data_IF_215465814798
#
_entry.id   IF_215465814798
#
_cell.length_a   1.000
_cell.length_b   1.000
_cell.length_c   1.000
_cell.angle_alpha   90.00
_cell.angle_beta   90.00
_cell.angle_gamma   90.00
#
_symmetry.space_group_name_H-M   'P 1'
#
loop_
_entity.id
_entity.type
_entity.pdbx_description
1 polymer ?
#
# COMPACT_ATOMS: atom_id res chain seq x y z
N UNK A 1 5.37 28.50 -29.34
CA UNK A 1 5.05 28.42 -28.32
C UNK A 1 3.80 27.65 -27.74
N UNK A 2 2.54 28.13 -27.50
CA UNK A 2 1.60 27.29 -27.26
C UNK A 2 1.43 25.86 -28.09
N UNK A 3 1.26 26.13 -28.95
CA UNK A 3 1.12 24.27 -29.92
C UNK A 3 2.20 24.20 -29.62
N UNK A 4 3.28 23.92 -29.72
CA UNK A 4 4.57 22.63 -29.28
C UNK A 4 4.81 22.54 -27.58
N UNK A 5 3.82 23.25 -26.55
CA UNK A 5 3.77 23.04 -25.28
C UNK A 5 2.39 22.01 -25.74
N UNK A 6 1.74 22.57 -26.33
CA UNK A 6 0.01 21.61 -26.39
C UNK A 6 0.54 19.78 -27.04
N UNK A 7 1.29 20.12 -28.19
CA UNK A 7 2.52 18.56 -28.73
C UNK A 7 2.95 18.00 -27.91
N UNK A 8 3.69 18.71 -27.05
CA UNK A 8 4.79 17.97 -26.31
C UNK A 8 3.68 17.43 -25.10
N UNK A 9 2.55 18.22 -24.43
CA UNK A 9 1.45 17.37 -23.61
C UNK A 9 0.86 16.55 -23.87
N UNK A 10 0.21 16.58 -25.33
CA UNK A 10 -0.22 14.83 -26.30
C UNK A 10 0.83 14.10 -26.26
N UNK A 11 1.71 14.47 -26.76
CA UNK A 11 3.18 12.72 -26.62
C UNK A 11 3.26 12.76 -25.29
N UNK A 12 3.40 13.29 -24.21
CA UNK A 12 3.69 12.72 -22.92
C UNK A 12 2.57 11.98 -22.56
N UNK A 13 1.29 12.26 -22.63
CA UNK A 13 0.15 12.06 -22.52
C UNK A 13 0.00 10.70 -22.86
N UNK A 14 0.45 10.40 -23.94
CA UNK A 14 -0.13 9.04 -24.79
C UNK A 14 1.78 8.21 -24.18
N UNK A 15 2.94 8.45 -23.72
CA UNK A 15 3.88 8.06 -23.36
C UNK A 15 3.95 8.12 -21.83
N UNK A 16 4.03 8.76 -21.34
CA UNK A 16 4.54 8.89 -19.62
C UNK A 16 3.06 10.21 -19.12
N UNK A 17 1.75 9.46 -18.64
CA UNK A 17 0.81 10.15 -17.88
C UNK A 17 1.52 10.84 -16.70
N UNK A 18 0.59 11.92 -16.09
CA UNK A 18 0.91 12.46 -15.25
C UNK A 18 0.69 11.77 -14.28
N UNK A 19 1.68 11.18 -13.03
CA UNK A 19 0.66 10.43 -11.79
C UNK A 19 0.42 11.12 -10.76
N UNK A 20 -0.11 10.40 -10.14
CA UNK A 20 -0.96 11.30 -8.86
C UNK A 20 0.31 10.97 -7.03
N UNK A 21 1.45 10.54 -7.29
CA UNK A 21 2.19 10.15 -6.58
C UNK A 21 3.36 11.38 -6.74
N UNK A 22 3.80 11.90 -5.49
CA UNK A 22 4.43 13.00 -5.28
C UNK A 22 5.90 12.77 -6.18
N UNK A 23 6.39 11.88 -5.40
CA UNK A 23 7.66 11.57 -6.25
C UNK A 23 7.94 11.25 -7.67
N UNK A 24 6.53 10.88 -8.26
CA UNK A 24 6.88 10.18 -9.33
C UNK A 24 6.27 11.42 -10.13
N UNK A 25 5.47 12.69 -9.74
CA UNK A 25 5.31 14.00 -10.18
C UNK A 25 6.57 14.80 -10.59
N UNK A 26 7.51 14.49 -9.39
CA UNK A 26 8.58 15.30 -9.69
C UNK A 26 10.23 14.73 -10.99
N UNK A 27 9.28 13.56 -11.47
CA UNK A 27 10.31 12.54 -11.92
C UNK A 27 9.78 13.61 -13.72
N UNK A 28 8.15 13.26 -13.92
CA UNK A 28 7.92 13.84 -14.40
C UNK A 28 8.19 15.39 -15.08
N UNK A 29 7.83 16.53 -13.86
CA UNK A 29 8.44 17.65 -14.23
C UNK A 29 9.70 17.73 -14.71
N UNK A 30 10.17 16.70 -14.36
CA UNK A 30 11.77 16.85 -14.82
C UNK A 30 12.19 16.48 -16.65
N UNK A 31 11.25 15.59 -16.87
CA UNK A 31 11.24 14.69 -18.43
C UNK A 31 10.83 15.72 -19.14
N UNK A 32 9.37 16.72 -18.61
CA UNK A 32 8.70 17.78 -19.32
C UNK A 32 10.02 18.71 -19.72
N UNK A 33 10.57 19.26 -18.52
CA UNK A 33 11.41 20.18 -18.48
C UNK A 33 12.67 20.04 -19.99
N UNK A 34 13.24 18.78 -19.96
CA UNK A 34 14.27 18.20 -20.74
C UNK A 34 13.31 18.23 -22.49
N UNK A 35 12.12 17.76 -22.27
CA UNK A 35 11.73 17.54 -23.42
C UNK A 35 11.27 19.03 -24.04
N UNK A 36 10.63 19.76 -23.37
CA UNK A 36 10.92 21.00 -24.11
C UNK A 36 12.18 22.13 -23.79
N UNK A 37 13.08 21.79 -23.72
CA UNK A 37 14.48 22.22 -23.73
C UNK A 37 14.56 21.78 -25.09
N UNK A 38 14.59 20.27 -25.30
CA UNK A 38 15.11 19.75 -26.54
C UNK A 38 14.48 20.37 -27.69
N UNK A 39 12.95 21.31 -28.07
CA UNK A 39 12.27 21.24 -28.78
C UNK A 39 12.37 22.55 -28.62
N UNK A 40 12.72 23.43 -27.80
CA UNK A 40 13.05 25.08 -28.07
C UNK A 40 14.38 24.97 -28.82
N UNK A 41 15.44 23.89 -28.69
CA UNK A 41 16.26 24.14 -29.27
C UNK A 41 16.58 23.46 -30.91
N UNK A 42 15.24 22.81 -31.23
CA UNK A 42 14.92 22.60 -32.62
C UNK A 42 14.50 23.73 -33.53
N UNK A 43 13.59 24.27 -32.27
CA UNK A 43 12.74 25.58 -32.97
C UNK A 43 13.58 26.64 -33.28
N UNK A 44 14.93 26.79 -33.20
CA UNK A 44 16.08 28.03 -33.35
C UNK A 44 15.65 28.75 -33.08
N UNK A 45 14.38 29.05 -32.03
CA UNK A 45 13.93 30.18 -31.36
C UNK A 45 15.62 30.83 -30.65
N UNK A 46 15.63 31.92 -30.43
CA UNK A 46 17.11 32.83 -29.91
C UNK A 46 16.94 32.48 -28.20
N UNK A 47 18.03 32.34 -28.00
CA UNK A 47 18.41 32.52 -26.49
C UNK A 47 18.54 33.70 -25.88
N UNK A 48 17.08 34.64 -26.37
CA UNK A 48 16.92 35.31 -25.51
C UNK A 48 16.67 35.64 -23.93
N UNK A 49 17.14 36.21 -23.32
CA UNK A 49 16.74 36.28 -21.70
C UNK A 49 15.13 36.25 -21.45
N UNK A 50 14.42 37.13 -22.26
CA UNK A 50 12.86 37.28 -22.19
C UNK A 50 12.13 35.53 -22.74
N UNK A 51 12.80 34.92 -23.48
CA UNK A 51 12.11 33.84 -24.08
C UNK A 51 12.06 32.43 -23.37
N UNK A 52 13.14 32.59 -22.70
CA UNK A 52 13.56 31.83 -21.41
C UNK A 52 12.62 32.16 -19.95
N UNK A 53 12.89 33.40 -19.75
CA UNK A 53 11.33 33.36 -18.60
C UNK A 53 9.82 32.82 -18.90
N UNK A 54 9.60 33.53 -20.37
CA UNK A 54 8.37 33.63 -20.70
C UNK A 54 7.86 31.89 -20.63
N UNK A 55 8.91 31.16 -21.16
CA UNK A 55 8.66 29.25 -21.05
C UNK A 55 8.76 28.83 -20.04
N UNK A 56 9.58 29.40 -18.97
CA UNK A 56 9.48 29.35 -17.18
C UNK A 56 8.09 29.39 -16.64
N UNK A 57 7.00 30.48 -17.75
CA UNK A 57 6.35 30.85 -16.78
C UNK A 57 5.00 30.04 -17.88
N UNK A 58 4.98 29.75 -18.71
CA UNK A 58 3.75 28.71 -19.18
C UNK A 58 4.08 27.48 -18.96
N UNK A 59 5.12 27.24 -18.49
CA UNK A 59 5.19 25.54 -17.91
C UNK A 59 5.00 25.62 -16.09
N UNK A 60 5.20 26.85 -15.82
CA UNK A 60 4.01 26.74 -14.32
C UNK A 60 3.00 26.84 -14.22
N UNK A 61 2.46 27.43 -15.22
CA UNK A 61 1.14 28.24 -15.71
C UNK A 61 0.60 26.38 -16.05
N UNK A 62 1.09 25.65 -16.63
CA UNK A 62 0.27 24.34 -17.16
C UNK A 62 0.48 23.26 -16.21
N UNK A 63 1.57 23.24 -15.17
CA UNK A 63 1.45 22.95 -14.08
C UNK A 63 0.82 23.12 -13.20
N UNK A 64 0.12 24.09 -12.90
CA UNK A 64 -0.03 24.86 -11.95
C UNK A 64 -2.04 24.39 -12.37
N UNK A 65 -2.29 24.55 -13.82
CA UNK A 65 -3.69 24.21 -14.24
C UNK A 65 -3.88 22.55 -14.40
N UNK A 66 -2.88 21.93 -14.69
CA UNK A 66 -3.26 20.05 -14.34
C UNK A 66 -3.05 19.82 -12.79
N UNK A 67 -2.62 20.30 -12.10
CA UNK A 67 -2.37 20.27 -10.24
C UNK A 67 -3.70 20.44 -10.08
N UNK A 68 -4.49 22.12 -10.64
CA UNK A 68 -6.24 22.22 -10.33
C UNK A 68 -6.72 21.09 -11.06
N UNK A 69 -6.78 20.91 -12.22
CA UNK A 69 -7.45 19.79 -12.92
C UNK A 69 -7.32 18.45 -12.18
N UNK A 70 -6.36 17.95 -11.28
CA UNK A 70 -6.17 16.72 -11.11
C UNK A 70 -7.00 16.87 -8.98
N UNK A 71 -6.55 18.11 -8.77
CA UNK A 71 -7.62 18.53 -7.50
C UNK A 71 -8.84 18.37 -7.84
N UNK A 72 -9.53 18.81 -8.53
CA UNK A 72 -10.97 19.01 -8.80
C UNK A 72 -11.37 17.90 -9.91
N UNK A 73 -11.08 17.33 -10.40
CA UNK A 73 -11.73 16.34 -11.37
C UNK A 73 -11.91 15.13 -10.82
N UNK A 74 -13.51 15.10 -10.66
CA UNK A 74 -13.76 13.81 -10.04
C UNK A 74 -14.72 13.05 -11.08
N UNK A 75 -14.03 11.97 -10.63
CA UNK A 75 -14.39 10.61 -11.98
C UNK A 75 -15.03 9.76 -10.75
N UNK A 76 -16.19 10.53 -10.11
CA UNK A 76 -16.74 9.86 -8.89
C UNK A 76 -18.09 9.45 -9.72
N UNK A 77 -18.48 7.43 -9.22
CA UNK A 77 -19.55 7.18 -9.65
C UNK A 77 -20.36 7.50 -8.58
N UNK A 78 -21.60 6.87 -9.16
CA UNK A 78 -22.84 6.81 -8.18
C UNK A 78 -22.61 5.68 -7.26
N UNK A 79 -23.52 6.06 -6.65
CA UNK A 79 -23.44 5.75 -5.10
C UNK A 79 -24.22 3.78 -5.55
N UNK A 80 -24.91 3.89 -6.30
CA UNK A 80 -25.51 2.73 -7.02
C UNK A 80 -24.64 2.03 -7.94
N UNK A 81 -23.51 2.57 -8.39
CA UNK A 81 -22.60 1.71 -9.48
C UNK A 81 -21.40 1.18 -8.75
N UNK A 82 -21.38 2.12 -7.49
CA UNK A 82 -20.86 1.69 -6.05
C UNK A 82 -20.93 0.18 -5.92
N UNK A 83 -22.71 0.63 -5.52
CA UNK A 83 -22.89 -0.74 -4.64
C UNK A 83 -22.75 -2.12 -5.46
N UNK A 84 -23.21 -1.89 -6.96
CA UNK A 84 -23.38 -3.06 -7.62
C UNK A 84 -21.54 -3.90 -7.57
N UNK A 85 -20.64 -2.76 -7.94
CA UNK A 85 -19.41 -3.65 -8.09
C UNK A 85 -19.15 -4.16 -6.31
N UNK A 86 -19.40 -3.65 -4.81
CA UNK A 86 -19.82 -4.22 -3.85
C UNK A 86 -19.72 -5.12 -3.81
N UNK A 87 -21.15 -5.51 -4.25
CA UNK A 87 -21.94 -6.18 -4.49
C UNK A 87 -21.38 -7.87 -5.04
N UNK A 88 -20.47 -7.76 -6.40
CA UNK A 88 -20.04 -8.48 -6.83
C UNK A 88 -18.54 -8.96 -6.21
N UNK A 89 -17.70 -8.20 -5.34
CA UNK A 89 -16.98 -8.50 -4.96
C UNK A 89 -17.47 -9.49 -3.66
N UNK A 90 -18.60 -9.67 -3.25
CA UNK A 90 -19.11 -10.59 -1.78
C UNK A 90 -19.48 -11.71 -3.02
N UNK A 91 -19.83 -11.86 -4.03
CA UNK A 91 -20.38 -12.61 -5.24
C UNK A 91 -18.82 -13.36 -5.37
N UNK A 92 -17.93 -12.94 -5.74
CA UNK A 92 -16.92 -13.20 -6.23
C UNK A 92 -16.09 -14.26 -5.15
N UNK A 93 -15.59 -15.80 -5.57
CA UNK A 93 -15.12 -16.46 -5.07
C UNK A 93 -13.62 -15.83 -4.23
N UNK A 94 -13.73 -15.19 -2.76
CA UNK A 94 -12.49 -15.52 -2.17
C UNK A 94 -11.74 -16.05 -1.33
N UNK A 95 -10.56 -15.97 -1.86
CA UNK A 95 -9.54 -17.13 -1.20
C UNK A 95 -9.31 -16.49 0.52
N UNK A 96 -9.71 -17.31 1.20
CA UNK A 96 -9.52 -17.08 2.85
C UNK A 96 -8.12 -16.60 2.89
N UNK A 97 -7.58 -15.55 3.83
CA UNK A 97 -6.51 -14.81 4.02
C UNK A 97 -5.44 -15.99 4.95
N UNK A 98 -4.31 -16.18 4.21
CA UNK A 98 -3.30 -17.17 4.79
C UNK A 98 -3.96 -18.95 5.09
N UNK A 99 -4.89 -19.42 3.62
CA UNK A 99 -5.11 -20.31 3.60
C UNK A 99 -3.56 -21.10 2.51
N UNK A 100 -4.06 -22.31 2.07
CA UNK A 100 -3.16 -23.26 1.53
C UNK A 100 -3.11 -22.82 0.09
N UNK A 101 -4.60 -22.49 -0.75
CA UNK A 101 -4.63 -21.86 -1.91
C UNK A 101 -4.57 -20.80 -2.03
N UNK A 102 -4.38 -19.49 -1.07
CA UNK A 102 -3.87 -18.38 -1.03
C UNK A 102 -2.31 -18.26 -1.28
N UNK A 103 -1.87 -19.31 -0.92
CA UNK A 103 0.26 -19.51 -0.96
C UNK A 103 0.09 -20.46 -2.43
N UNK A 104 -0.93 -20.66 -2.98
CA UNK A 104 -0.11 -21.92 -4.08
C UNK A 104 -0.74 -20.44 -5.58
N UNK A 105 -1.62 -19.55 -5.17
CA UNK A 105 -2.38 -18.36 -5.93
C UNK A 105 -0.91 -17.30 -6.40
N UNK A 106 -0.31 -17.30 -5.12
CA UNK A 106 0.75 -16.10 -5.14
C UNK A 106 2.18 -16.62 -6.35
N UNK A 107 2.03 -17.66 -6.44
CA UNK A 107 2.77 -18.42 -7.68
C UNK A 107 2.32 -17.86 -8.82
N UNK A 108 1.11 -17.79 -9.32
CA UNK A 108 0.79 -17.23 -10.33
C UNK A 108 0.21 -15.94 -10.11
N UNK A 109 0.21 -15.05 -9.25
CA UNK A 109 -0.35 -13.75 -9.94
C UNK A 109 0.99 -13.02 -8.86
N UNK A 110 0.92 -11.41 -9.63
CA UNK A 110 1.77 -10.83 -8.53
C UNK A 110 0.69 -9.71 -7.29
N UNK A 111 1.22 -10.05 -6.26
CA UNK A 111 0.11 -9.01 -5.24
C UNK A 111 0.44 -7.89 -5.06
N UNK A 112 -0.65 -6.95 -4.89
CA UNK A 112 -0.86 -5.54 -4.72
C UNK A 112 0.57 -5.09 -3.88
N UNK A 113 0.74 -5.83 -2.50
CA UNK A 113 1.93 -5.73 -2.06
C UNK A 113 3.20 -5.95 -2.22
N UNK A 114 3.52 -6.93 -3.43
CA UNK A 114 4.90 -7.05 -4.70
C UNK A 114 4.67 -6.03 -5.38
N UNK A 115 3.99 -5.73 -5.80
CA UNK A 115 3.66 -4.82 -7.28
C UNK A 115 4.82 -3.27 -7.28
N UNK A 116 4.95 -2.95 -6.63
CA UNK A 116 6.15 -1.87 -6.13
C UNK A 116 7.51 -2.87 -6.73
N UNK A 117 7.57 -4.20 -6.37
CA UNK A 117 9.04 -4.27 -6.41
C UNK A 117 9.29 -4.33 -7.99
N UNK A 118 8.36 -4.49 -8.84
CA UNK A 118 8.39 -4.73 -10.69
C UNK A 118 9.54 -2.91 -10.57
N UNK A 119 9.39 -2.19 -10.26
CA UNK A 119 10.04 -0.76 -10.06
C UNK A 119 11.74 -0.62 -9.31
N UNK A 120 11.62 -1.89 -8.75
CA UNK A 120 12.98 -1.66 -7.55
C UNK A 120 14.01 -2.22 -8.92
N UNK A 121 15.21 -2.50 -8.19
CA UNK A 121 16.56 -2.56 -9.30
C UNK A 121 16.52 -4.27 -9.79
N UNK A 122 16.97 -4.79 -10.83
CA UNK A 122 17.12 -5.77 -12.10
C UNK A 122 16.75 -6.76 -10.56
N UNK A 123 18.21 -6.80 -9.81
CA UNK A 123 18.13 -7.73 -8.78
C UNK A 123 17.03 -8.39 -8.13
N UNK A 124 16.06 -7.06 -7.44
CA UNK A 124 15.39 -7.95 -6.93
C UNK A 124 14.03 -8.07 -7.45
N UNK A 125 13.90 -7.13 -8.39
CA UNK A 125 12.83 -7.81 -9.49
C UNK A 125 13.20 -9.31 -9.95
N UNK A 126 14.06 -9.32 -10.40
CA UNK A 126 15.42 -11.22 -10.48
C UNK A 126 15.01 -12.31 -9.30
N UNK A 127 14.90 -11.55 -8.04
CA UNK A 127 14.59 -12.58 -6.83
C UNK A 127 13.01 -12.68 -6.98
N UNK A 128 12.57 -11.46 -6.87
CA UNK A 128 10.61 -11.94 -7.37
C UNK A 128 10.32 -12.99 -8.41
N UNK A 129 11.24 -12.82 -9.70
CA UNK A 129 11.09 -14.36 -10.84
C UNK A 129 11.05 -15.49 -10.15
N UNK A 130 12.27 -15.50 -9.57
CA UNK A 130 12.50 -16.92 -8.85
C UNK A 130 11.66 -17.17 -7.72
N UNK A 131 11.27 -16.27 -7.08
CA UNK A 131 9.84 -17.05 -6.03
C UNK A 131 8.78 -17.36 -6.04
N UNK A 132 8.71 -16.90 -7.94
CA UNK A 132 7.48 -17.33 -8.80
C UNK A 132 7.88 -18.50 -9.26
N UNK A 133 9.04 -18.84 -9.87
CA UNK A 133 9.36 -20.23 -10.41
C UNK A 133 9.94 -21.17 -8.99
N UNK A 134 10.73 -21.22 -8.23
CA UNK A 134 10.72 -21.94 -7.09
C UNK A 134 9.66 -23.11 -6.57
N UNK A 135 9.49 -23.72 -6.00
CA UNK A 135 8.49 -24.84 -5.50
C UNK A 135 7.92 -24.12 -4.41
N UNK A 136 6.65 -24.45 -4.11
CA UNK A 136 5.88 -23.95 -2.95
C UNK A 136 6.85 -24.58 -1.78
N UNK A 137 7.28 -23.52 -1.20
CA UNK A 137 7.39 -23.39 0.38
C UNK A 137 6.14 -23.41 1.31
N UNK A 138 5.78 -24.74 1.72
CA UNK A 138 4.68 -24.12 3.00
C UNK A 138 4.85 -23.58 4.34
N UNK A 139 5.09 -21.97 4.08
CA UNK A 139 5.54 -21.21 5.07
C UNK A 139 4.04 -20.55 5.91
N UNK A 140 4.39 -21.58 7.61
CA UNK A 140 2.97 -21.08 7.94
C UNK A 140 3.65 -19.99 8.64
N UNK A 141 2.78 -18.40 9.10
CA UNK A 141 3.31 -17.81 9.95
C UNK A 141 2.37 -17.69 10.45
N UNK A 142 2.98 -17.26 11.85
CA UNK A 142 2.17 -17.55 13.34
C UNK A 142 1.19 -16.23 12.96
N UNK A 143 -0.05 -15.90 13.15
CA UNK A 143 -1.16 -15.24 13.24
C UNK A 143 -1.16 -14.29 14.78
N UNK A 144 -0.62 -14.38 15.33
CA UNK A 144 -0.71 -14.20 16.70
C UNK A 144 0.74 -15.12 17.29
N UNK A 145 1.35 -14.15 18.19
CA UNK A 145 2.45 -14.57 19.05
C UNK A 145 3.00 -13.40 20.36
N UNK A 146 3.27 -14.76 21.39
CA UNK A 146 3.74 -13.60 22.86
C UNK A 146 4.26 -11.81 22.27
N UNK A 147 4.39 -10.78 22.88
CA UNK A 147 5.09 -9.98 22.85
C UNK A 147 6.81 -9.85 22.44
N UNK A 148 7.35 -10.96 23.78
CA UNK A 148 8.77 -11.12 23.60
C UNK A 148 9.42 -11.68 22.21
N UNK A 149 8.25 -12.06 21.62
CA UNK A 149 8.91 -12.82 20.15
C UNK A 149 8.85 -11.96 19.12
N UNK A 150 7.72 -10.94 19.93
CA UNK A 150 7.09 -10.01 18.18
C UNK A 150 8.00 -9.14 17.48
N UNK A 151 8.11 -9.48 16.24
CA UNK A 151 8.99 -8.29 15.18
C UNK A 151 7.76 -7.61 14.35
N UNK A 152 8.55 -6.78 13.38
CA UNK A 152 8.15 -6.08 12.82
C UNK A 152 6.37 -6.19 11.77
N UNK A 153 6.68 -7.45 11.30
CA UNK A 153 5.10 -7.84 10.46
C UNK A 153 4.21 -8.25 11.25
N UNK A 154 5.32 -8.78 12.84
CA UNK A 154 3.52 -9.36 13.71
C UNK A 154 3.25 -8.35 14.08
N UNK A 155 3.50 -7.38 14.32
CA UNK A 155 3.41 -6.05 15.13
C UNK A 155 2.20 -5.60 14.17
N UNK A 156 2.38 -5.12 12.52
CA UNK A 156 1.73 -5.29 11.83
C UNK A 156 0.25 -6.12 12.17
N UNK A 157 0.56 -7.09 11.70
CA UNK A 157 -0.52 -8.76 12.45
C UNK A 157 -1.33 -8.30 13.39
N UNK A 158 -0.96 -7.91 14.14
CA UNK A 158 -1.57 -7.74 15.75
C UNK A 158 -2.22 -6.32 15.71
N UNK A 159 -1.87 -5.41 15.26
CA UNK A 159 -2.33 -4.03 15.38
C UNK A 159 -3.38 -3.80 14.45
N UNK A 160 -3.26 -3.87 13.45
CA UNK A 160 -4.17 -3.70 11.89
C UNK A 160 -5.64 -4.06 12.52
N UNK A 161 -6.03 -4.71 13.30
CA UNK A 161 -7.39 -5.27 13.29
C UNK A 161 -7.79 -4.53 14.13
N UNK A 162 -7.03 -4.65 15.48
CA UNK A 162 -7.79 -3.45 16.33
C UNK A 162 -7.67 -1.72 16.14
N UNK A 163 -6.81 -1.30 14.84
CA UNK A 163 -7.14 -0.27 14.56
C UNK A 163 -7.95 0.23 13.61
N UNK A 164 -9.11 -1.31 12.92
CA UNK A 164 -9.84 -0.96 11.79
C UNK A 164 -11.30 -1.08 12.59
N UNK A 165 -11.14 -1.76 13.97
CA UNK A 165 -11.93 -1.64 14.84
C UNK A 165 -12.70 0.00 15.65
N UNK A 166 -11.32 0.60 15.59
CA UNK A 166 -11.46 1.76 15.94
C UNK A 166 -11.67 3.07 14.71
N UNK A 167 -11.48 2.32 13.94
CA UNK A 167 -11.83 3.37 12.32
C UNK A 167 -13.23 3.20 12.29
N UNK A 168 -14.15 1.93 12.51
CA UNK A 168 -15.25 1.81 12.40
C UNK A 168 -16.14 2.55 13.69
N UNK A 169 -15.49 2.31 14.92
CA UNK A 169 -16.05 3.63 15.83
C UNK A 169 -16.27 5.22 15.31
N UNK A 170 -14.72 5.62 15.25
CA UNK A 170 -14.14 6.86 13.98
C UNK A 170 -15.35 7.36 13.16
N UNK A 171 -15.65 6.33 12.50
CA UNK A 171 -15.63 7.18 11.25
C UNK A 171 -17.10 7.01 11.00
N UNK A 172 -18.13 5.99 12.25
CA UNK A 172 -19.70 5.17 11.91
C UNK A 172 -19.88 4.87 10.93
N UNK A 173 -18.51 3.65 10.60
CA UNK A 173 -18.86 2.60 9.64
C UNK A 173 -18.51 1.45 9.81
N UNK A 174 -19.29 0.22 8.75
CA UNK A 174 -18.81 -0.94 9.10
C UNK A 174 -17.88 -1.08 7.75
N UNK A 175 -16.68 -1.85 8.25
CA UNK A 175 -15.86 -2.35 7.58
C UNK A 175 -15.37 -3.66 7.05
N UNK A 176 -15.67 -4.02 6.08
CA UNK A 176 -15.66 -5.56 5.76
C UNK A 176 -14.22 -5.94 5.51
N UNK A 177 -13.94 -7.47 5.89
CA UNK A 177 -12.43 -7.56 5.92
C UNK A 177 -12.43 -8.59 4.56
N UNK A 178 -12.10 -8.75 3.42
CA UNK A 178 -12.51 -9.15 2.29
C UNK A 178 -10.99 -10.34 2.50
N UNK A 179 -11.16 -11.20 1.76
CA UNK A 179 -9.97 -12.29 1.40
C UNK A 179 -9.11 -11.58 0.42
N UNK A 180 -8.45 -12.82 0.00
CA UNK A 180 -7.95 -12.22 -1.41
C UNK A 180 -8.97 -11.85 -2.74
N UNK A 181 -8.56 -11.07 -3.78
CA UNK A 181 -9.48 -10.71 -4.78
C UNK A 181 -8.71 -11.13 -6.01
N UNK A 182 -9.09 -11.81 -6.95
CA UNK A 182 -8.18 -11.97 -7.97
C UNK A 182 -8.96 -10.70 -8.92
N UNK A 183 -7.83 -10.02 -10.24
CA UNK A 183 -8.26 -9.10 -10.73
C UNK A 183 -9.48 -9.95 -12.09
N UNK A 184 -10.48 -9.41 -12.52
CA UNK A 184 -11.39 -9.98 -13.29
C UNK A 184 -11.26 -10.21 -14.89
N UNK A 185 -10.26 -9.40 -15.57
CA UNK A 185 -9.75 -9.93 -16.45
C UNK A 185 -8.39 -10.22 -16.47
N UNK A 186 -7.47 -9.68 -15.54
CA UNK A 186 -5.91 -10.36 -15.59
C UNK A 186 -5.56 -11.74 -14.46
N UNK A 187 -5.99 -12.99 -14.22
CA UNK A 187 -5.62 -13.98 -13.19
C UNK A 187 -3.78 -13.87 -12.45
N UNK A 188 -3.06 -12.97 -13.54
CA UNK A 188 -1.99 -12.67 -13.28
C UNK A 188 -2.15 -11.28 -11.51
N UNK A 189 -3.01 -10.89 -11.36
CA UNK A 189 -3.06 -9.64 -10.15
C UNK A 189 -3.61 -10.59 -9.38
N UNK A 190 -3.54 -9.97 -8.05
CA UNK A 190 -4.20 -9.91 -6.91
C UNK A 190 -4.09 -9.24 -5.87
N UNK A 191 -5.59 -8.57 -5.17
CA UNK A 191 -5.42 -7.99 -3.86
C UNK A 191 -5.62 -7.99 -2.91
N UNK A 192 -5.51 -7.75 -1.67
CA UNK A 192 -5.83 -7.93 -0.61
C UNK A 192 -5.84 -6.70 0.48
N UNK A 193 -7.10 -6.11 -0.13
CA UNK A 193 -7.41 -4.62 0.99
C UNK A 193 -7.40 -5.01 2.16
N UNK A 194 -6.79 -4.46 3.44
CA UNK A 194 -7.60 -4.38 5.13
C UNK A 194 -8.92 -4.51 5.21
N UNK A 195 -9.73 -3.50 4.60
CA UNK A 195 -11.10 -3.36 4.02
C UNK A 195 -12.16 -2.60 2.98
N UNK A 196 -12.96 -3.02 3.38
CA UNK A 196 -13.75 -2.08 2.42
C UNK A 196 -15.54 -1.78 2.91
N UNK A 197 -15.31 -0.39 2.96
CA UNK A 197 -16.79 0.17 3.98
C UNK A 197 -17.56 0.16 2.82
N UNK A 198 -18.67 -0.29 3.76
CA UNK A 198 -19.95 -1.39 3.39
C UNK A 198 -21.21 -0.95 4.29
N UNK A 199 -20.88 0.12 5.03
CA UNK A 199 -22.08 1.12 5.87
C UNK A 199 -21.58 2.25 6.16
N UNK A 200 -22.06 3.00 6.32
CA UNK A 200 -21.47 4.62 7.19
C UNK A 200 -22.64 5.78 6.39
N UNK A 201 -22.51 6.18 7.62
CA UNK A 201 -23.36 7.22 7.94
C UNK A 201 -23.15 8.54 6.59
N UNK A 202 -21.74 8.63 6.34
CA UNK A 202 -21.47 9.57 5.68
C UNK A 202 -21.03 8.56 4.01
N UNK A 203 -22.42 8.57 3.37
CA UNK A 203 -22.34 8.34 2.14
C UNK A 203 -21.48 7.84 0.94
N UNK A 204 -20.32 9.03 0.92
CA UNK A 204 -19.57 9.21 0.44
C UNK A 204 -18.23 8.38 0.34
N UNK A 205 -18.00 7.37 1.48
CA UNK A 205 -17.05 6.60 1.66
C UNK A 205 -17.76 4.76 1.79
N UNK A 206 -19.12 5.11 1.66
CA UNK A 206 -19.09 4.09 0.47
C UNK A 206 -18.34 3.28 -0.29
N UNK A 207 -18.04 1.91 -0.37
CA UNK A 207 -17.10 1.52 -1.53
C UNK A 207 -15.64 2.13 -1.61
N UNK A 208 -14.80 3.11 -0.63
CA UNK A 208 -13.62 3.47 0.00
C UNK A 208 -13.18 1.84 0.09
N UNK A 209 -12.00 1.49 0.12
CA UNK A 209 -11.14 1.13 0.53
C UNK A 209 -10.58 1.24 1.70
N UNK A 210 -9.88 0.27 2.84
CA UNK A 210 -9.22 0.62 3.40
C UNK A 210 -7.79 -0.10 3.39
N UNK A 211 -6.84 0.54 3.64
CA UNK A 211 -5.00 0.29 3.85
C UNK A 211 -4.65 0.79 4.95
N UNK A 212 -4.38 -0.20 6.08
CA UNK A 212 -3.89 0.26 7.47
C UNK A 212 -2.78 -0.24 7.45
N UNK A 213 -1.66 0.57 7.71
CA UNK A 213 -0.43 0.36 8.05
C UNK A 213 -0.27 0.65 10.17
N UNK A 214 0.78 0.03 10.65
CA UNK A 214 0.79 0.31 11.81
C UNK A 214 2.71 0.28 11.96
N UNK A 215 3.27 1.01 11.92
CA UNK A 215 4.84 0.97 11.42
C UNK A 215 5.62 0.80 12.51
N UNK A 216 6.30 0.04 12.97
CA UNK A 216 6.77 -0.13 14.19
C UNK A 216 8.27 0.93 14.21
N UNK A 217 8.22 1.40 13.68
CA UNK A 217 10.01 2.62 13.47
C UNK A 217 9.79 3.77 13.20
N UNK A 218 8.73 3.78 11.78
CA UNK A 218 8.56 4.55 10.84
C UNK A 218 7.44 6.04 11.50
N UNK A 219 8.20 7.21 11.47
CA UNK A 219 7.55 8.25 11.74
C UNK A 219 5.73 8.20 11.12
N UNK A 220 5.43 8.51 11.72
CA UNK A 220 3.86 8.72 11.33
C UNK A 220 3.31 10.05 10.41
N UNK A 221 2.72 10.42 9.64
CA UNK A 221 1.99 11.41 9.01
C UNK A 221 3.14 12.33 8.36
N UNK A 222 3.82 12.19 7.29
CA UNK A 222 5.08 12.39 6.47
C UNK A 222 4.25 12.48 5.16
N UNK A 223 4.60 11.28 4.06
CA UNK A 223 4.51 10.91 3.38
C UNK A 223 3.96 10.18 3.11
N UNK A 224 3.07 9.54 1.90
CA UNK A 224 3.06 7.80 1.30
C UNK A 224 3.83 7.00 0.91
N UNK A 225 4.45 5.89 1.38
CA UNK A 225 5.49 5.56 1.23
C UNK A 225 5.35 5.27 -0.63
N UNK A 226 6.29 5.09 -1.54
CA UNK A 226 5.59 4.50 -2.99
C UNK A 226 4.87 3.36 -3.19
N UNK A 227 5.84 2.54 -2.31
CA UNK A 227 5.53 0.90 -2.83
C UNK A 227 4.07 0.70 -1.44
N UNK A 228 3.45 1.80 -0.41
CA UNK A 228 2.15 1.69 -0.34
C UNK A 228 1.11 2.46 -0.96
N UNK A 229 1.57 3.28 -2.16
CA UNK A 229 0.81 3.78 -3.11
C UNK A 229 0.49 3.02 -3.83
N UNK A 230 1.54 2.53 -4.71
CA UNK A 230 1.59 1.14 -5.51
C UNK A 230 0.47 -0.17 -4.81
N UNK A 231 0.44 -0.42 -3.78
CA UNK A 231 0.16 -1.16 -2.93
C UNK A 231 -1.59 -1.09 -3.21
N UNK A 232 -2.16 0.44 -3.19
CA UNK A 232 -3.20 0.72 -3.30
C UNK A 232 -4.00 1.17 -4.62
N UNK A 233 -3.09 1.81 -5.38
CA UNK A 233 -3.31 1.44 -6.62
C UNK A 233 -3.60 0.04 -7.15
N UNK A 234 -3.14 -0.80 -7.35
CA UNK A 234 -3.24 -2.02 -7.42
C UNK A 234 -4.49 -2.88 -6.85
N UNK A 235 -4.88 -2.71 -5.51
CA UNK A 235 -5.84 -2.66 -4.76
C UNK A 235 -7.31 -2.52 -5.12
N UNK A 236 -7.27 -1.14 -5.54
CA UNK A 236 -8.07 -0.15 -6.82
C UNK A 236 -8.53 -0.98 -8.13
N UNK A 237 -7.84 -1.32 -8.44
CA UNK A 237 -7.51 -1.76 -9.80
C UNK A 237 -8.05 -3.43 -9.59
N UNK A 238 -7.62 -4.10 -9.14
CA UNK A 238 -7.96 -5.30 -8.85
C UNK A 238 -9.69 -5.56 -8.54
N UNK A 239 -10.22 -4.71 -7.40
CA UNK A 239 -12.00 -4.04 -6.69
C UNK A 239 -12.41 -3.86 -8.07
N UNK A 240 -12.15 -2.94 -8.72
CA UNK A 240 -12.71 -2.00 -9.69
C UNK A 240 -13.10 -1.00 -8.73
N UNK A 241 -12.33 -0.35 -7.50
CA UNK A 241 -12.82 0.67 -6.49
C UNK A 241 -12.30 2.00 -7.42
N UNK A 242 -12.58 3.08 -6.68
CA UNK A 242 -11.76 4.24 -7.34
C UNK A 242 -11.10 4.84 -5.71
N UNK A 243 -11.32 4.36 -5.01
CA UNK A 243 -10.49 5.28 -3.79
C UNK A 243 -10.56 4.33 -2.97
N UNK A 244 -9.20 4.44 -2.26
CA UNK A 244 -8.56 3.94 -0.52
C UNK A 244 -8.38 5.07 0.28
N UNK A 245 -8.82 4.74 1.25
CA UNK A 245 -8.74 5.89 3.05
C UNK A 245 -7.29 5.04 3.46
N UNK A 246 -5.72 5.81 3.38
CA UNK A 246 -4.83 4.87 3.88
C UNK A 246 -4.73 5.95 5.33
N UNK A 247 -5.03 4.70 6.18
CA UNK A 247 -4.37 5.38 7.69
C UNK A 247 -3.06 4.78 8.05
N UNK A 248 -2.46 5.58 8.36
CA UNK A 248 -1.03 5.38 9.24
C UNK A 248 -0.90 5.30 10.88
N UNK A 249 -0.58 4.50 11.59
CA UNK A 249 -0.94 4.68 13.04
C UNK A 249 0.03 4.60 13.57
N UNK A 250 0.05 5.76 14.37
CA UNK A 250 1.33 5.25 15.80
C UNK A 250 1.01 4.83 16.84
N UNK A 251 1.09 3.62 17.58
CA UNK A 251 0.99 2.82 18.26
C UNK A 251 2.11 3.07 19.65
N UNK A 252 1.68 3.16 20.88
CA UNK A 252 2.30 2.64 21.91
C UNK A 252 1.90 1.79 22.57
N UNK A 253 2.96 0.33 22.67
CA UNK A 253 2.57 -0.87 23.24
C UNK A 253 4.26 -1.51 23.33
N UNK A 254 4.08 -2.53 24.68
CA UNK A 254 5.29 -3.22 24.75
C UNK A 254 5.39 -3.93 23.35
N UNK A 255 6.64 -3.60 23.60
CA UNK A 255 7.23 -4.85 22.74
C UNK A 255 9.28 -5.51 23.13
N UNK A 256 9.42 -6.48 22.06
CA UNK A 256 10.67 -6.88 22.67
C UNK A 256 12.19 -5.80 22.94
N UNK A 257 11.55 -4.68 22.01
CA UNK A 257 12.95 -3.34 22.59
C UNK A 257 12.39 -2.24 23.62
N UNK A 258 11.22 -2.58 24.09
CA UNK A 258 10.69 -1.87 25.18
C UNK A 258 9.35 -2.46 25.74
N UNK A 259 10.34 -3.21 26.90
CA UNK A 259 8.86 -4.22 27.68
C UNK A 259 8.57 -3.02 28.65
N UNK A 260 9.37 -2.09 29.40
CA UNK A 260 9.25 -1.47 30.53
C UNK A 260 8.19 -0.34 30.08
N UNK A 261 7.59 -0.37 29.05
CA UNK A 261 6.31 0.63 29.07
C UNK A 261 5.16 1.02 30.27
N UNK A 262 5.65 2.26 31.34
CA UNK A 262 4.23 1.72 32.32
C UNK A 262 3.11 2.98 31.73
N UNK A 263 2.06 2.26 31.33
CA UNK A 263 0.99 3.38 31.56
C UNK A 263 0.36 3.85 32.64
N UNK A 264 0.60 5.27 32.51
CA UNK A 264 -0.31 5.80 33.77
C UNK A 264 -1.18 5.55 33.08
N UNK A 265 -2.46 4.91 34.09
CA UNK A 265 -4.07 5.83 33.61
C UNK A 265 -4.00 7.42 33.59
N UNK A 266 -3.82 7.76 31.97
CA UNK A 266 -4.50 9.24 31.61
C UNK A 266 -6.11 9.50 32.13
N UNK A 267 -6.35 9.34 33.25
CA UNK A 267 -7.89 9.89 33.62
C UNK A 267 -7.52 11.70 33.10
N UNK A 268 -6.66 12.24 32.09
CA UNK A 268 -6.86 13.46 32.06
C UNK A 268 -7.88 13.97 31.24
N UNK A 269 -8.63 14.73 30.95
CA UNK A 269 -10.13 14.60 30.69
C UNK A 269 -10.01 15.34 29.40
N UNK A 270 -8.78 14.72 28.48
CA UNK A 270 -8.07 15.51 27.16
C UNK A 270 -7.86 13.92 26.23
N UNK A 271 -9.18 13.76 26.02
CA UNK A 271 -9.50 12.44 25.19
C UNK A 271 -8.39 11.56 23.74
N UNK A 272 -6.73 12.24 24.63
CA UNK A 272 -5.93 11.70 23.48
C UNK A 272 -5.28 9.86 23.78
N UNK A 273 -5.07 9.56 24.86
CA UNK A 273 -4.93 8.33 25.31
C UNK A 273 -5.01 7.10 26.16
N UNK A 274 -6.28 6.79 25.66
CA UNK A 274 -7.48 6.10 26.18
C UNK A 274 -6.61 4.42 26.31
N UNK A 275 -6.41 3.90 27.25
CA UNK A 275 -5.54 2.67 26.81
C UNK A 275 -6.88 1.59 26.63
N UNK A 276 -6.67 0.80 25.38
CA UNK A 276 -6.77 -0.54 24.87
C UNK A 276 -6.51 -1.67 24.99
N UNK A 277 -6.89 -2.96 24.74
CA UNK A 277 -6.34 -3.98 25.49
C UNK A 277 -6.51 -5.22 24.42
N UNK A 278 -5.60 -5.83 24.05
CA UNK A 278 -5.40 -7.23 23.13
C UNK A 278 -5.31 -8.39 23.62
N UNK A 279 -6.21 -9.31 24.16
CA UNK A 279 -5.44 -10.10 24.91
C UNK A 279 -5.61 -11.66 23.90
N UNK A 280 -3.96 -12.31 24.41
CA UNK A 280 -3.13 -13.30 23.79
C UNK A 280 -3.87 -14.74 24.65
N UNK A 281 -4.27 -15.41 23.44
CA UNK A 281 -4.41 -17.23 24.32
C UNK A 281 -3.60 -17.93 22.88
N UNK A 282 -3.69 -19.30 23.59
CA UNK A 282 -3.25 -20.35 23.59
C UNK A 282 -3.90 -21.68 23.34
N UNK A 283 -4.17 -22.53 22.06
CA UNK A 283 -4.74 -23.91 22.06
C UNK A 283 -3.80 -24.83 21.85
N UNK A 284 -3.30 -25.62 22.32
CA UNK A 284 -2.15 -27.03 21.47
C UNK A 284 -0.85 -26.22 20.62
N UNK A 285 0.06 -25.51 21.58
CA UNK A 285 0.89 -24.56 20.44
C UNK A 285 0.30 -23.70 19.40
N UNK A 286 -0.98 -23.51 19.74
CA UNK A 286 -1.53 -22.12 18.35
C UNK A 286 -1.94 -21.09 19.08
N UNK A 287 -1.67 -19.52 18.47
CA UNK A 287 -1.88 -18.53 19.38
C UNK A 287 -3.04 -17.66 18.48
N UNK A 288 -3.93 -17.00 19.68
CA UNK A 288 -5.19 -16.46 19.03
C UNK A 288 -4.94 -15.04 19.78
N UNK A 289 -5.26 -13.87 18.98
CA UNK A 289 -5.68 -12.82 19.82
C UNK A 289 -7.13 -12.70 19.53
N UNK A 290 -8.07 -11.78 21.27
CA UNK A 290 -9.35 -11.44 21.07
C UNK A 290 -8.89 -10.03 21.22
N UNK A 291 -9.52 -9.18 20.55
CA UNK A 291 -9.78 -7.90 20.28
C UNK A 291 -11.02 -7.41 21.16
N UNK A 292 -11.95 -7.81 21.10
CA UNK A 292 -13.35 -7.67 21.89
C UNK A 292 -13.61 -8.46 23.50
N UNK A 293 -14.31 -8.07 24.02
CA UNK A 293 -14.70 -8.87 24.92
C UNK A 293 -15.27 -10.01 24.66
N UNK A 294 -16.33 -10.01 23.67
CA UNK A 294 -17.15 -11.13 23.54
C UNK A 294 -16.19 -12.17 22.55
N UNK A 295 -15.15 -11.63 21.71
CA UNK A 295 -13.92 -12.95 20.87
C UNK A 295 -12.95 -13.51 22.21
N UNK A 296 -13.07 -12.74 23.71
CA UNK A 296 -12.10 -13.13 24.81
C UNK A 296 -13.53 -14.40 25.25
N UNK A 297 -14.62 -13.91 25.73
CA UNK A 297 -15.11 -15.11 26.27
C UNK A 297 -15.59 -16.46 25.15
N UNK A 298 -15.55 -16.17 23.66
CA UNK A 298 -15.67 -17.29 22.74
C UNK A 298 -14.60 -17.73 22.52
N UNK A 299 -13.26 -17.65 22.99
CA UNK A 299 -11.88 -18.43 23.13
C UNK A 299 -11.53 -18.79 24.13
N UNK A 300 -12.18 -18.54 25.66
CA UNK A 300 -12.66 -18.98 27.07
C UNK A 300 -13.19 -20.41 26.43
N UNK A 301 -14.50 -20.31 26.31
CA UNK A 301 -15.63 -21.10 25.83
C UNK A 301 -14.60 -22.60 24.68
N UNK A 302 -13.94 -22.14 24.06
CA UNK A 302 -13.21 -23.06 22.82
C UNK A 302 -11.82 -24.11 23.79
N UNK A 303 -12.13 -23.36 25.32
CA UNK A 303 -10.97 -24.10 26.29
C UNK A 303 -9.65 -23.17 25.53
N UNK A 304 -9.68 -22.01 24.82
CA UNK A 304 -7.84 -21.72 25.04
C UNK A 304 -7.73 -20.82 26.17
N UNK A 305 -6.45 -21.37 26.50
CA UNK A 305 -5.50 -20.60 28.07
C UNK A 305 -5.67 -19.05 27.59
N UNK A 306 -5.10 -18.58 28.92
CA UNK A 306 -5.18 -17.20 28.51
C UNK A 306 -3.94 -16.99 28.82
N UNK A 307 -2.83 -16.42 28.32
CA UNK A 307 -1.22 -15.79 28.32
C UNK A 307 -0.74 -14.70 28.51
N UNK A 308 -1.48 -13.69 27.98
CA UNK A 308 -1.37 -12.14 28.10
C UNK A 308 -2.41 -11.27 27.82
N UNK A 309 -2.15 -9.98 28.54
CA UNK A 309 -2.88 -8.74 28.21
C UNK A 309 -2.04 -7.80 27.89
N UNK A 310 -2.00 -7.20 26.56
CA UNK A 310 -1.41 -6.57 25.36
C UNK A 310 -2.15 -5.12 26.03
N UNK A 311 -0.98 -4.33 26.84
CA UNK A 311 -2.32 -2.82 26.71
C UNK A 311 -1.53 -2.00 25.61
N UNK A 312 -2.31 -1.08 25.12
CA UNK A 312 -1.80 -0.12 24.13
C UNK A 312 -3.12 1.11 23.78
N UNK A 313 -2.34 2.45 23.55
CA UNK A 313 -2.94 3.14 22.49
C UNK A 313 -2.79 4.06 21.06
N UNK A 314 -3.64 4.31 20.68
CA UNK A 314 -3.10 4.86 19.53
C UNK A 314 -2.77 6.63 19.86
N UNK A 315 -1.51 6.62 19.64
CA UNK A 315 -0.74 7.99 19.78
C UNK A 315 -1.16 9.15 18.71
N UNK A 316 -1.20 8.58 17.64
CA UNK A 316 -1.36 9.10 16.43
C UNK A 316 -2.18 8.60 15.36
N UNK A 317 -2.82 8.98 14.82
CA UNK A 317 -3.75 8.91 13.36
C UNK A 317 -3.25 9.16 12.44
N UNK A 318 -2.77 9.37 11.25
CA UNK A 318 -2.91 10.03 10.00
C UNK A 318 -3.92 9.15 8.85
N UNK A 319 -4.95 9.94 8.02
CA UNK A 319 -5.65 9.47 6.96
C UNK A 319 -5.36 10.25 6.00
N UNK A 320 -5.49 9.87 4.60
CA UNK A 320 -5.14 10.39 3.64
C UNK A 320 -5.91 9.42 2.48
N UNK A 321 -7.30 9.94 2.17
CA UNK A 321 -8.07 9.34 0.74
C UNK A 321 -7.66 9.80 -0.56
N UNK A 322 -6.74 8.30 -0.77
CA UNK A 322 -5.71 8.28 -2.01
C UNK A 322 -6.95 7.69 -3.57
N UNK A 323 -6.98 8.30 -4.35
CA UNK A 323 -7.79 8.10 -5.71
C UNK A 323 -7.18 7.15 -6.59
N UNK A 324 -7.72 6.50 -7.60
CA UNK A 324 -7.08 5.31 -8.34
C UNK A 324 -6.54 6.32 -9.65
N UNK A 325 -5.64 6.25 -10.00
CA UNK A 325 -4.71 6.18 -11.33
C UNK A 325 -4.75 5.30 -12.60
N UNK A 326 -5.86 5.48 -13.22
CA UNK A 326 -6.38 4.51 -14.45
C UNK A 326 -4.69 4.74 -15.55
N UNK A 327 -4.65 6.13 -15.30
CA UNK A 327 -3.40 6.10 -16.72
C UNK A 327 -1.81 5.26 -16.10
N UNK A 328 -1.53 5.63 -14.91
CA UNK A 328 -0.82 4.95 -13.79
C UNK A 328 -0.55 3.41 -14.66
N UNK A 329 -1.84 2.68 -14.06
CA UNK A 329 -1.72 1.07 -14.47
C UNK A 329 -1.57 1.07 -15.67
N UNK A 330 -2.33 1.72 -16.69
CA UNK A 330 -1.95 1.13 -17.98
C UNK A 330 -0.29 1.46 -18.56
N UNK A 331 -0.18 2.83 -18.01
CA UNK A 331 1.51 2.77 -17.86
C UNK A 331 2.42 1.42 -17.65
N UNK A 332 2.12 0.29 -16.93
CA UNK A 332 2.75 -0.32 -15.90
C UNK A 332 2.39 -1.97 -16.94
N UNK A 333 1.85 -1.99 -18.02
CA UNK A 333 1.54 -3.08 -18.96
C UNK A 333 2.50 -3.59 -19.95
N UNK A 334 3.43 -3.15 -20.29
CA UNK A 334 4.56 -3.78 -20.58
C UNK A 334 6.00 -4.01 -19.73
N UNK A 335 6.05 -3.38 -18.37
CA UNK A 335 6.73 -3.66 -17.41
C UNK A 335 6.36 -5.18 -16.85
N UNK A 336 4.97 -5.21 -16.39
CA UNK A 336 4.01 -6.58 -16.28
C UNK A 336 4.27 -7.62 -17.20
N UNK A 337 3.97 -7.48 -18.37
CA UNK A 337 4.18 -8.47 -19.61
C UNK A 337 5.54 -8.92 -19.67
N UNK A 338 6.98 -8.17 -19.02
CA UNK A 338 8.47 -8.47 -19.72
C UNK A 338 8.40 -9.14 -18.33
N UNK A 339 7.72 -8.82 -17.05
CA UNK A 339 8.42 -9.64 -15.49
C UNK A 339 7.74 -11.26 -15.83
N UNK A 340 6.26 -11.43 -16.63
CA UNK A 340 6.04 -12.60 -16.54
C UNK A 340 6.96 -13.55 -17.91
N UNK A 341 6.98 -12.61 -19.20
CA UNK A 341 7.99 -13.14 -19.69
C UNK A 341 9.19 -13.94 -18.96
N UNK A 342 9.71 -13.18 -18.34
CA UNK A 342 11.22 -13.91 -17.37
C UNK A 342 10.72 -15.08 -16.71
N UNK A 343 9.23 -14.75 -16.09
CA UNK A 343 8.64 -15.92 -15.35
C UNK A 343 9.15 -17.16 -15.89
N UNK A 344 8.47 -17.28 -17.34
CA UNK A 344 8.25 -18.17 -18.39
C UNK A 344 9.33 -18.35 -18.71
N UNK A 345 10.65 -17.96 -18.90
CA UNK A 345 12.09 -18.18 -19.39
C UNK A 345 12.38 -19.25 -18.17
N UNK A 346 12.71 -20.62 -18.92
CA UNK A 346 12.85 -21.52 -17.68
C UNK A 346 14.54 -21.59 -17.51
N UNK A 347 15.35 -20.85 -18.34
CA UNK A 347 17.08 -20.56 -18.58
C UNK A 347 17.41 -18.70 -17.78
N UNK A 348 16.13 -18.41 -16.88
CA UNK A 348 16.74 -16.94 -16.43
C UNK A 348 17.97 -16.93 -15.80
N UNK A 349 18.40 -15.96 -15.58
CA UNK A 349 19.76 -15.50 -14.95
C UNK A 349 19.35 -14.78 -13.95
N UNK A 350 19.66 -15.03 -12.90
CA UNK A 350 19.41 -13.70 -11.67
C UNK A 350 20.80 -12.48 -11.71
N UNK A 351 19.99 -11.61 -12.38
CA UNK A 351 21.29 -10.53 -12.41
C UNK A 351 21.76 -10.11 -11.27
N UNK A 352 23.27 -9.77 -11.28
CA UNK A 352 24.25 -9.56 -10.51
C UNK A 352 24.33 -8.27 -9.93
N UNK A 353 24.41 -8.20 -8.56
CA UNK A 353 24.49 -7.21 -7.43
C UNK A 353 25.70 -6.19 -7.94
N UNK A 354 24.92 -5.01 -8.60
CA UNK A 354 25.83 -3.94 -8.46
C UNK A 354 26.42 -3.26 -7.33
N UNK A 355 26.11 -3.76 -6.22
CA UNK A 355 26.92 -3.00 -4.99
C UNK A 355 28.41 -4.42 -4.65
N UNK A 356 29.05 -2.88 -4.86
CA UNK A 356 30.71 -3.73 -4.57
C UNK A 356 30.79 -4.34 -3.06
N UNK A 357 31.06 -5.38 -2.99
CA UNK A 357 31.12 -6.18 -1.88
C UNK A 357 32.36 -5.58 -1.00
N UNK A 358 32.33 -4.86 -0.26
CA UNK A 358 33.44 -4.26 0.48
C UNK A 358 33.98 -5.34 1.56
N UNK A 359 35.30 -5.57 0.99
CA UNK A 359 35.82 -6.55 1.28
C UNK A 359 36.62 -5.94 2.58
N UNK A 360 36.31 -6.18 3.79
CA UNK A 360 36.99 -6.08 4.89
C UNK A 360 36.57 -6.60 5.98
N UNK A 361 37.08 -7.89 5.70
CA UNK A 361 37.93 -8.46 6.95
C UNK A 361 39.15 -8.52 7.17
N UNK A 362 38.43 -7.50 8.56
CA UNK A 362 40.07 -7.18 9.30
C UNK A 362 40.04 -8.10 10.42
N UNK A 363 40.14 -9.58 10.22
CA UNK A 363 40.75 -10.53 11.56
C UNK A 363 41.94 -9.75 11.43
N UNK A 364 42.50 -8.99 12.79
CA UNK A 364 43.58 -8.53 13.17
C UNK A 364 43.79 -9.67 14.54
N UNK A 365 44.42 -10.52 14.37
CA UNK A 365 44.69 -11.93 14.90
C UNK A 365 45.51 -10.99 16.47
N UNK A 366 45.20 -10.71 17.49
CA UNK A 366 45.59 -10.15 18.85
C UNK A 366 45.83 -11.79 19.47
#
# INVERSE_FOLDING_TARGET
MFSMVSEIAKKQEEYLPLPSHEDLQKKWRVQMNISIEQLSIESKESKESKDKNCLEKVQDTLFNIVELFQKHASFDRSYEETKEIVDGIFIANQVEQRSEKWYEDMKYMITASEFSKLFDSERSRGQMVLSKIAPLEKKSFPTACQTEFMNAIAWGVRFEPAVRIHLQELWKCKIYESGRLKHKENNHLGASPDGIIIECDDKKRYGRLVEIKCPYTREVGKKIPFEYWCQMQIQMEVTNLNECEYVEVEIISRSPKKMDIVFNDVNDVNDSHIIKYIYLFQKDGNYKYAYTLEEKKELILNEYEFVETIEYYIKQLYNVLVKRDFNWYESTKLLQEKFWSDVKNTSFVLPESKRKKVKECLIVDE
#
